data_IF_322267332616
#
_entry.id   IF_322267332616
#
_cell.length_a   1.000
_cell.length_b   1.000
_cell.length_c   1.000
_cell.angle_alpha   90.00
_cell.angle_beta   90.00
_cell.angle_gamma   90.00
#
_symmetry.space_group_name_H-M   'P 1'
#
loop_
_entity.id
_entity.type
_entity.pdbx_description
1 polymer ?
#
# COMPACT_ATOMS: atom_id res chain seq x y z
N UNK A 1 12.69 -25.22 -23.62
CA UNK A 1 12.48 -24.09 -23.65
C UNK A 1 11.35 -23.02 -24.48
N UNK A 2 10.71 -23.03 -24.63
CA UNK A 2 10.14 -21.76 -25.90
C UNK A 2 10.43 -20.70 -25.61
N UNK A 3 10.68 -20.07 -26.81
CA UNK A 3 11.19 -18.18 -27.22
C UNK A 3 9.77 -17.35 -26.15
N UNK A 4 8.70 -17.74 -26.36
CA UNK A 4 7.75 -17.58 -25.22
C UNK A 4 7.72 -17.63 -24.17
N UNK A 5 8.44 -18.71 -23.53
CA UNK A 5 8.52 -18.83 -22.09
C UNK A 5 9.22 -17.79 -21.71
N UNK A 6 10.93 -17.56 -22.20
CA UNK A 6 11.97 -17.01 -22.15
C UNK A 6 11.24 -15.34 -22.22
N UNK A 7 10.45 -14.61 -23.13
CA UNK A 7 10.09 -13.66 -23.37
C UNK A 7 8.60 -13.05 -21.96
N UNK A 8 7.98 -14.38 -21.71
CA UNK A 8 7.04 -14.16 -20.36
C UNK A 8 8.09 -13.88 -19.33
N UNK A 9 9.07 -15.03 -18.98
CA UNK A 9 9.90 -14.65 -18.23
C UNK A 9 10.42 -13.18 -17.91
N UNK A 10 10.99 -12.65 -19.01
CA UNK A 10 11.96 -11.19 -18.89
C UNK A 10 10.66 -10.17 -19.13
N UNK A 11 9.56 -10.49 -19.48
CA UNK A 11 8.58 -9.46 -19.60
C UNK A 11 8.14 -9.16 -17.77
N UNK A 12 8.27 -10.29 -17.11
CA UNK A 12 7.69 -10.70 -15.86
C UNK A 12 9.44 -10.33 -15.09
N UNK A 13 10.62 -9.84 -15.35
CA UNK A 13 11.38 -9.31 -14.92
C UNK A 13 11.84 -7.81 -15.50
N UNK A 14 10.79 -7.10 -15.95
CA UNK A 14 10.77 -5.89 -16.87
C UNK A 14 10.72 -5.02 -15.43
N UNK A 15 11.19 -4.15 -14.67
CA UNK A 15 11.25 -3.21 -13.60
C UNK A 15 10.15 -2.35 -13.62
N UNK A 16 10.08 -2.09 -14.86
CA UNK A 16 9.05 -1.01 -14.81
C UNK A 16 7.56 -1.65 -14.93
N UNK A 17 7.63 -2.56 -15.36
CA UNK A 17 6.25 -3.38 -15.60
C UNK A 17 5.99 -4.02 -13.95
N UNK A 18 6.76 -4.49 -13.14
CA UNK A 18 6.82 -4.90 -11.77
C UNK A 18 6.44 -3.96 -11.00
N UNK A 19 7.15 -2.84 -11.36
CA UNK A 19 6.83 -1.01 -10.35
C UNK A 19 5.29 -0.83 -10.46
N UNK A 20 4.68 -1.07 -11.91
CA UNK A 20 3.44 -1.16 -11.74
C UNK A 20 2.12 -1.90 -11.34
N UNK A 21 2.83 -2.74 -11.56
CA UNK A 21 1.64 -4.26 -11.06
C UNK A 21 1.78 -3.84 -9.18
N UNK A 22 2.95 -3.37 -8.78
CA UNK A 22 3.16 -3.46 -7.40
C UNK A 22 2.46 -2.38 -6.64
N UNK A 23 2.30 -0.58 -8.11
CA UNK A 23 1.48 -0.09 -7.56
C UNK A 23 0.16 -0.04 -7.15
N UNK A 24 -0.65 -0.90 -8.62
CA UNK A 24 -1.87 -1.63 -8.59
C UNK A 24 -2.15 -2.18 -7.39
N UNK A 25 -1.59 -3.17 -6.85
CA UNK A 25 -1.86 -4.61 -5.89
C UNK A 25 -2.41 -2.96 -4.90
N UNK A 26 -0.97 -2.40 -3.95
CA UNK A 26 -1.01 -1.42 -3.25
C UNK A 26 -2.71 -0.88 -3.15
N UNK A 27 -2.76 -0.09 -4.39
CA UNK A 27 -4.24 0.81 -4.28
C UNK A 27 -5.35 -0.15 -4.52
N UNK A 28 -4.99 -1.13 -4.72
CA UNK A 28 -6.28 -1.97 -4.71
C UNK A 28 -6.53 -2.69 -3.15
N UNK A 29 -5.27 -2.95 -2.56
CA UNK A 29 -5.16 -3.72 -1.15
C UNK A 29 -6.05 -2.49 0.04
N UNK A 30 -5.19 -1.47 -0.39
CA UNK A 30 -5.81 0.05 0.33
C UNK A 30 -7.04 0.34 0.02
N UNK A 31 -7.77 0.37 -1.27
CA UNK A 31 -9.00 1.01 -1.83
C UNK A 31 -10.12 0.12 -0.69
N UNK A 32 -9.92 -1.52 -1.27
CA UNK A 32 -10.59 -2.46 -0.14
C UNK A 32 -11.21 -2.09 1.10
N UNK A 33 -9.69 -2.00 1.95
CA UNK A 33 -9.87 -1.36 3.12
C UNK A 33 -10.25 -0.40 3.14
N UNK A 34 -10.06 0.91 2.71
CA UNK A 34 -10.82 2.07 2.54
C UNK A 34 -12.51 1.83 2.56
N UNK A 35 -12.87 1.26 1.58
CA UNK A 35 -14.22 0.94 1.27
C UNK A 35 -14.86 0.15 2.62
N UNK A 36 -14.37 -1.03 2.94
CA UNK A 36 -14.83 -1.33 4.13
C UNK A 36 -14.54 -0.31 5.23
N UNK A 37 -13.53 0.58 5.40
CA UNK A 37 -13.91 1.19 6.90
C UNK A 37 -14.81 2.38 6.46
N UNK A 38 -15.59 2.84 5.67
CA UNK A 38 -16.10 3.97 5.33
C UNK A 38 -17.41 3.26 5.16
N UNK A 39 -18.03 1.97 4.30
CA UNK A 39 -19.44 1.51 4.22
C UNK A 39 -19.15 0.37 5.71
N UNK A 40 -18.70 -0.11 6.25
CA UNK A 40 -18.89 -0.82 7.81
C UNK A 40 -18.03 -0.35 9.14
N UNK A 41 -18.12 1.11 8.55
CA UNK A 41 -17.09 1.74 10.10
C UNK A 41 -18.03 1.72 11.60
N UNK A 42 -19.28 1.62 11.08
CA UNK A 42 -19.92 0.95 12.85
C UNK A 42 -19.57 -0.86 13.22
N UNK A 43 -20.23 -1.75 12.65
CA UNK A 43 -19.92 -3.16 12.64
C UNK A 43 -18.18 -3.17 13.11
N UNK A 44 -17.43 -2.64 11.70
CA UNK A 44 -16.00 -2.82 12.37
C UNK A 44 -15.67 -1.71 13.66
N UNK A 45 -15.85 -0.60 13.65
CA UNK A 45 -15.34 -0.05 14.85
C UNK A 45 -15.42 -0.94 15.68
N UNK A 46 -16.93 -1.58 16.34
CA UNK A 46 -17.32 -2.34 17.38
C UNK A 46 -16.39 -3.53 17.39
N UNK A 47 -15.93 -3.75 16.47
CA UNK A 47 -15.48 -5.36 16.39
C UNK A 47 -13.75 -4.80 16.61
N UNK A 48 -13.06 -4.03 16.26
CA UNK A 48 -12.02 -3.37 16.18
C UNK A 48 -11.86 -2.84 17.47
N UNK A 49 -12.51 -2.33 18.27
CA UNK A 49 -12.74 -1.62 19.33
C UNK A 49 -12.04 -0.64 18.86
N UNK A 50 -12.43 0.07 17.98
CA UNK A 50 -11.91 1.38 17.76
C UNK A 50 -13.33 2.44 16.92
N UNK A 51 -13.49 3.59 17.58
CA UNK A 51 -14.33 4.74 17.13
C UNK A 51 -14.98 5.15 15.45
N UNK A 52 -16.49 4.25 15.58
CA UNK A 52 -16.67 4.67 13.93
C UNK A 52 -16.32 5.74 13.34
N UNK A 53 -16.31 6.85 13.88
CA UNK A 53 -16.00 8.02 13.34
C UNK A 53 -14.74 8.09 12.62
N UNK A 54 -13.62 7.82 13.44
CA UNK A 54 -12.10 7.28 13.41
C UNK A 54 -11.88 6.68 12.19
N UNK A 55 -12.64 5.52 12.16
CA UNK A 55 -12.50 4.56 11.29
C UNK A 55 -12.86 5.17 9.90
N UNK A 56 -14.34 5.44 10.24
CA UNK A 56 -14.59 6.35 8.82
C UNK A 56 -13.77 7.45 8.14
N UNK A 57 -12.92 8.30 9.54
CA UNK A 57 -12.15 9.18 8.97
C UNK A 57 -10.62 8.46 8.41
N UNK A 58 -10.19 7.86 8.81
CA UNK A 58 -8.88 5.98 7.86
C UNK A 58 -9.80 5.85 6.93
N UNK A 59 -10.66 5.62 6.97
CA UNK A 59 -11.39 4.73 5.50
C UNK A 59 -11.18 5.90 4.31
N UNK A 60 -11.87 7.66 4.64
CA UNK A 60 -11.63 8.73 3.59
C UNK A 60 -9.86 8.84 3.28
N UNK A 61 -9.10 8.72 4.14
CA UNK A 61 -7.56 9.19 4.15
C UNK A 61 -7.38 7.96 2.86
N UNK A 62 -7.47 6.70 3.29
CA UNK A 62 -7.25 5.53 2.40
C UNK A 62 -7.67 5.77 1.25
N UNK A 63 -8.81 6.38 1.11
CA UNK A 63 -9.61 6.24 -0.17
C UNK A 63 -9.15 7.26 -1.24
N UNK A 64 -8.77 8.46 0.07
CA UNK A 64 -7.79 9.33 -1.22
C UNK A 64 -6.01 8.97 -1.39
N UNK A 65 -6.26 8.12 -0.29
CA UNK A 65 -4.11 7.80 -1.25
C UNK A 65 -4.33 6.68 -2.23
N UNK A 66 -5.36 5.47 -2.15
CA UNK A 66 -5.52 4.62 -2.68
C UNK A 66 -5.76 5.02 -4.31
N UNK A 67 -6.57 5.87 -4.48
CA UNK A 67 -6.91 7.11 -5.79
C UNK A 67 -5.67 7.80 -5.85
N UNK A 68 -4.70 8.22 -5.46
CA UNK A 68 -3.60 8.96 -5.37
C UNK A 68 -2.29 7.90 -6.21
N UNK A 69 -2.62 6.70 -5.78
CA UNK A 69 -1.61 5.30 -6.28
C UNK A 69 -1.95 4.83 -7.76
N UNK A 70 -3.08 4.85 -7.51
CA UNK A 70 -4.22 4.02 -9.01
C UNK A 70 -3.84 5.19 -9.84
N UNK A 71 -4.07 6.36 -9.92
CA UNK A 71 -3.63 7.66 -10.72
C UNK A 71 -2.13 7.37 -11.18
N UNK A 72 -0.96 7.27 -10.12
CA UNK A 72 0.65 7.12 -10.58
C UNK A 72 0.60 5.62 -11.13
N UNK A 73 -0.36 4.47 -11.27
CA UNK A 73 0.23 3.19 -11.79
C UNK A 73 -0.47 3.62 -12.95
N UNK A 74 -1.51 4.43 -13.40
CA UNK A 74 -2.46 4.48 -14.61
C UNK A 74 -1.19 5.31 -15.34
N UNK A 75 0.32 5.81 -15.10
CA UNK A 75 0.66 6.15 -15.79
C UNK A 75 1.55 5.43 -16.50
N UNK A 76 2.10 5.38 -17.99
CA UNK A 76 3.03 4.26 -18.54
C UNK A 76 4.60 4.60 -17.99
N UNK A 77 4.82 5.61 -17.90
CA UNK A 77 6.18 6.23 -16.71
C UNK A 77 5.69 6.63 -15.81
N UNK A 78 5.37 6.03 -14.22
CA UNK A 78 5.68 6.88 -12.81
C UNK A 78 6.72 7.74 -12.81
N UNK A 79 6.32 8.64 -12.58
CA UNK A 79 7.46 9.89 -12.10
C UNK A 79 7.71 9.21 -10.50
N UNK A 80 9.61 9.24 -10.72
CA UNK A 80 10.18 8.46 -9.62
C UNK A 80 9.45 9.83 -8.32
N UNK A 81 9.42 10.66 -8.36
CA UNK A 81 8.81 11.43 -6.88
C UNK A 81 7.70 11.01 -6.80
N UNK A 82 6.42 10.68 -7.58
CA UNK A 82 5.89 9.71 -7.05
C UNK A 82 5.70 8.96 -6.14
N UNK A 83 6.68 8.31 -6.66
CA UNK A 83 6.98 6.66 -6.51
C UNK A 83 7.51 6.73 -4.85
N UNK A 84 8.19 7.78 -4.72
CA UNK A 84 9.33 8.24 -3.28
C UNK A 84 7.98 8.32 -2.57
N UNK A 85 6.83 9.33 -2.77
CA UNK A 85 6.04 9.70 -1.76
C UNK A 85 4.82 8.92 -1.34
N UNK A 86 4.83 7.79 -2.17
CA UNK A 86 4.15 6.05 -1.63
C UNK A 86 4.89 5.53 -0.96
N UNK A 87 6.23 5.68 -1.24
CA UNK A 87 7.21 4.56 0.17
C UNK A 87 7.24 5.29 1.15
N UNK A 88 7.12 6.48 1.18
CA UNK A 88 7.48 7.47 2.73
C UNK A 88 6.01 7.27 3.35
N UNK A 89 5.36 7.61 2.67
CA UNK A 89 3.61 7.45 3.13
C UNK A 89 3.49 6.32 3.96
N UNK A 90 3.63 5.23 3.20
CA UNK A 90 3.27 3.90 3.59
C UNK A 90 4.31 3.41 4.71
N UNK A 91 5.69 3.49 4.97
CA UNK A 91 6.74 3.37 6.11
C UNK A 91 6.00 4.47 7.22
N UNK A 92 5.74 5.88 6.93
CA UNK A 92 5.32 6.74 8.01
C UNK A 92 3.65 5.95 8.63
N UNK A 93 2.69 5.38 7.90
CA UNK A 93 1.59 4.54 8.54
C UNK A 93 1.75 3.91 8.56
N UNK A 94 2.68 2.39 8.88
CA UNK A 94 3.03 1.56 9.36
C UNK A 94 3.63 1.99 10.58
N UNK A 95 4.76 2.99 11.07
CA UNK A 95 5.11 3.59 12.14
C UNK A 95 3.80 4.38 12.96
N UNK A 96 3.29 5.17 12.74
CA UNK A 96 2.02 5.60 13.10
C UNK A 96 1.09 4.55 13.61
N UNK A 97 1.10 3.98 12.79
CA UNK A 97 0.12 2.45 13.66
C UNK A 97 0.99 1.63 14.81
N UNK A 98 2.07 1.42 14.83
CA UNK A 98 2.49 0.85 16.04
C UNK A 98 2.63 1.53 17.00
N UNK A 99 2.84 3.05 16.44
CA UNK A 99 2.95 4.34 17.88
C UNK A 99 1.22 4.61 18.40
N UNK A 100 0.69 4.47 17.62
CA UNK A 100 -0.86 4.59 17.99
C UNK A 100 -1.10 3.83 19.26
N UNK A 101 -0.89 2.24 18.91
CA UNK A 101 -0.92 1.01 19.47
C UNK A 101 -0.34 1.29 21.26
N UNK A 102 0.14 2.06 21.19
CA UNK A 102 1.58 1.63 22.20
C UNK A 102 0.67 3.01 22.92
N UNK A 103 0.83 4.11 22.32
CA UNK A 103 0.54 5.36 23.08
C UNK A 103 -0.65 5.73 23.20
N UNK A 104 -1.81 5.50 22.22
CA UNK A 104 -3.19 6.17 22.13
C UNK A 104 -4.19 5.81 22.04
N UNK A 105 -4.01 4.42 21.50
CA UNK A 105 -5.25 3.26 21.19
C UNK A 105 -5.15 2.33 21.85
N UNK A 106 -6.47 2.16 22.63
CA UNK A 106 -6.84 0.49 22.99
C UNK A 106 -7.79 -0.18 22.69
N UNK A 107 -7.61 -0.33 21.15
CA UNK A 107 -8.64 -1.51 20.58
C UNK A 107 -8.98 -2.59 21.19
N UNK A 108 -9.45 -3.21 20.91
CA UNK A 108 -10.05 -5.30 21.04
C UNK A 108 -9.04 -5.87 20.75
N UNK A 109 -8.59 -6.76 21.09
CA UNK A 109 -7.19 -8.12 20.72
C UNK A 109 -7.45 -8.08 19.37
N UNK A 110 -8.73 -8.12 18.98
CA UNK A 110 -8.99 -8.25 17.15
C UNK A 110 -7.93 -7.06 16.39
N UNK A 111 -8.80 -5.73 17.17
CA UNK A 111 -8.20 -4.32 16.47
C UNK A 111 -6.64 -4.13 16.23
N UNK A 112 -6.01 -4.37 17.84
CA UNK A 112 -4.41 -4.61 18.24
C UNK A 112 -3.76 -5.67 17.20
N UNK A 113 -4.18 -6.90 16.58
CA UNK A 113 -3.78 -8.51 15.88
C UNK A 113 -3.71 -7.84 14.55
N UNK A 114 -4.88 -6.85 14.45
CA UNK A 114 -5.24 -6.33 12.79
C UNK A 114 -4.25 -5.25 12.76
N UNK A 115 -3.89 -4.32 13.48
CA UNK A 115 -3.17 -3.17 13.27
C UNK A 115 -1.17 -3.19 13.26
N UNK A 116 -1.32 -4.59 13.90
CA UNK A 116 0.07 -5.50 13.75
C UNK A 116 0.59 -6.08 12.65
N UNK A 117 -0.90 -6.39 12.01
CA UNK A 117 -0.56 -7.30 10.41
C UNK A 117 -0.08 -6.95 9.50
N UNK A 118 -1.54 -5.32 9.26
CA UNK A 118 -1.51 -4.66 8.59
C UNK A 118 0.17 -3.62 8.52
N UNK A 119 0.81 -3.54 9.48
CA UNK A 119 1.75 -3.00 9.27
C UNK A 119 3.17 -3.42 8.50
N UNK A 120 3.39 -4.15 8.76
CA UNK A 120 4.29 -5.29 7.80
C UNK A 120 4.00 -5.22 6.44
N UNK A 121 2.55 -5.50 5.88
CA UNK A 121 2.22 -5.63 4.57
C UNK A 121 2.47 -4.43 3.79
N UNK A 122 1.81 -3.44 4.62
CA UNK A 122 2.40 -2.09 3.91
C UNK A 122 3.58 -1.49 3.56
N UNK A 123 4.66 -1.81 4.99
CA UNK A 123 5.78 -1.87 4.49
C UNK A 123 6.28 -2.92 3.46
N UNK A 124 5.98 -4.09 3.62
CA UNK A 124 6.24 -5.03 1.98
C UNK A 124 6.28 -3.82 1.24
N UNK A 125 4.91 -3.47 0.73
CA UNK A 125 4.84 -2.52 -0.72
C UNK A 125 5.56 -1.57 -1.11
N UNK A 126 6.08 -0.82 0.35
CA UNK A 126 7.11 -0.28 -0.13
C UNK A 126 8.25 -0.17 -0.17
N UNK A 127 8.70 -1.21 0.53
CA UNK A 127 10.14 -1.80 0.05
C UNK A 127 10.23 -2.45 -1.41
N UNK A 128 8.92 -2.98 -1.69
CA UNK A 128 9.29 -3.54 -3.31
C UNK A 128 8.98 -2.56 -4.63
N UNK A 129 8.10 -1.69 -3.78
CA UNK A 129 7.98 -0.25 -4.90
C UNK A 129 9.72 0.26 -4.64
N UNK A 130 10.15 0.43 -3.69
CA UNK A 130 11.40 1.07 -3.73
C UNK A 130 12.55 0.29 -4.34
N UNK A 131 12.62 -1.06 -4.04
CA UNK A 131 13.47 -1.94 -4.93
C UNK A 131 12.89 -2.14 -6.46
N UNK A 132 12.05 -2.24 -6.52
CA UNK A 132 11.75 -2.07 -8.07
C UNK A 132 12.38 -0.60 -9.01
N UNK A 133 11.56 0.42 -8.25
CA UNK A 133 12.20 2.07 -8.23
C UNK A 133 13.85 1.86 -9.43
N UNK A 134 14.44 1.15 -7.86
CA UNK A 134 16.21 1.72 -7.77
C UNK A 134 16.58 0.64 -9.10
N UNK A 135 16.21 -0.28 -9.37
CA UNK A 135 16.54 -1.14 -10.35
C UNK A 135 16.01 -0.65 -12.02
N UNK A 136 14.98 0.05 -11.46
CA UNK A 136 14.59 0.42 -13.29
C UNK A 136 15.71 1.99 -13.34
N UNK A 137 16.17 2.90 -12.40
CA UNK A 137 16.91 3.81 -13.15
C UNK A 137 18.16 3.83 -13.19
N UNK A 138 18.73 2.20 -12.72
CA UNK A 138 19.89 1.74 -13.12
C UNK A 138 20.54 1.68 -14.79
N UNK A 139 18.97 0.80 -15.18
CA UNK A 139 19.33 0.16 -16.28
C UNK A 139 18.67 1.76 -17.49
N UNK A 140 18.42 2.70 -17.32
CA UNK A 140 18.19 4.20 -18.07
C UNK A 140 19.04 4.51 -18.10
N UNK A 141 20.61 4.42 -17.47
CA UNK A 141 22.10 4.87 -17.51
C UNK A 141 23.13 4.26 -17.80
N UNK A 142 22.89 2.81 -18.83
CA UNK A 142 23.74 1.90 -19.07
C UNK A 142 23.31 1.74 -20.40
#
# INVERSE_FOLDING_TARGET
>A
MSATQLAALTRTFDPRSALRRLLVLDAAVTGVNALAYLALSGPLGRFLGVGSGLLAGLGAFLAAYAAGVALLAARRYPPTLGVRAVVEINIAWAVVSCVALVLWLEPSTAGAVWTVLQSPVVAGFALFQYMALRISHRLSHE
#
